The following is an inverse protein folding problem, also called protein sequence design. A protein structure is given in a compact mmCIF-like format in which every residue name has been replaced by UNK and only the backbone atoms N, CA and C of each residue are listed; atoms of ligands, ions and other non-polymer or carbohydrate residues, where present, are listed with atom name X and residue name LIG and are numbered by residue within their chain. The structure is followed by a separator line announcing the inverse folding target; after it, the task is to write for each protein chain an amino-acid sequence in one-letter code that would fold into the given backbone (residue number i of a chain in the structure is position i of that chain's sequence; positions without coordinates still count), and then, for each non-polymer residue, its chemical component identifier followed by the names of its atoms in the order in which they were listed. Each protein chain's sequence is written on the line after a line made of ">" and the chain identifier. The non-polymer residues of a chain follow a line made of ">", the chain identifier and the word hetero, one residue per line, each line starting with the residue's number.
data_IF_828203699836
#
_entry.id   IF_828203699836
#
_cell.length_a   1.000
_cell.length_b   1.000
_cell.length_c   1.000
_cell.angle_alpha   90.00
_cell.angle_beta   90.00
_cell.angle_gamma   90.00
#
_symmetry.space_group_name_H-M   'P 1'
#
loop_
_entity.id
_entity.type
_entity.pdbx_description
1 polymer ?
#
# COMPACT_ATOMS: atom_id res chain seq x y z
N UNK A 1 0.59 -2.84 14.27
CA UNK A 1 1.31 -3.60 13.26
C UNK A 1 2.23 -3.58 12.73
N UNK A 2 3.28 -4.21 12.63
CA UNK A 2 4.57 -3.54 11.24
C UNK A 2 4.19 -3.73 10.29
N UNK A 3 4.02 -2.76 9.17
CA UNK A 3 3.95 -2.52 7.62
C UNK A 3 4.88 -4.12 6.90
N UNK A 4 5.90 -4.45 7.58
CA UNK A 4 6.56 -5.49 7.06
C UNK A 4 6.08 -6.83 7.44
N UNK A 5 5.03 -6.88 8.68
CA UNK A 5 4.01 -8.27 8.66
C UNK A 5 2.98 -8.77 7.59
N UNK A 6 2.29 -7.31 7.46
CA UNK A 6 0.74 -7.00 6.93
C UNK A 6 1.43 -7.03 5.21
N UNK A 7 2.58 -6.79 4.97
CA UNK A 7 3.14 -7.09 3.04
C UNK A 7 3.32 -8.09 3.14
N UNK A 8 3.86 -9.17 3.98
CA UNK A 8 3.67 -10.62 3.86
C UNK A 8 2.72 -11.53 3.79
N UNK A 9 1.93 -11.02 4.62
CA UNK A 9 0.17 -11.77 4.69
C UNK A 9 -0.30 -11.24 3.42
N UNK A 10 -0.05 -10.28 3.18
CA UNK A 10 -0.72 -9.38 1.89
C UNK A 10 0.01 -10.49 0.44
N UNK A 11 1.22 -10.59 0.35
CA UNK A 11 1.92 -11.74 -0.65
C UNK A 11 1.22 -12.94 -0.74
N UNK A 12 1.25 -13.22 0.39
CA UNK A 12 0.57 -14.91 0.33
C UNK A 12 -0.55 -14.79 -0.06
N UNK A 13 -1.65 -13.85 0.84
CA UNK A 13 -2.83 -13.16 0.37
C UNK A 13 -3.05 -13.63 -1.14
N UNK A 14 -2.50 -12.52 -2.01
CA UNK A 14 -2.75 -12.57 -3.33
C UNK A 14 -2.12 -13.31 -4.38
N UNK A 15 -0.98 -14.36 -3.59
CA UNK A 15 -0.38 -14.95 -4.48
C UNK A 15 -1.28 -16.22 -4.84
N UNK A 16 -2.29 -16.93 -3.77
CA UNK A 16 -3.18 -17.78 -3.27
C UNK A 16 -4.48 -17.37 -4.01
N UNK A 17 -4.87 -16.15 -3.93
CA UNK A 17 -6.04 -15.31 -4.47
C UNK A 17 -6.03 -15.10 -6.15
N UNK A 18 -4.53 -15.03 -6.46
CA UNK A 18 -4.46 -15.25 -8.21
C UNK A 18 -4.04 -16.65 -8.62
N UNK A 19 -3.72 -17.20 -7.71
CA UNK A 19 -3.91 -18.43 -8.87
C UNK A 19 -5.31 -19.18 -9.03
N UNK A 20 -5.90 -19.01 -8.03
CA UNK A 20 -7.36 -19.48 -8.40
C UNK A 20 -7.86 -18.69 -9.22
N UNK A 21 -7.77 -18.24 -10.16
CA UNK A 21 -7.99 -17.12 -11.05
C UNK A 21 -8.20 -18.35 -12.27
N UNK A 22 -9.26 -18.26 -13.13
CA UNK A 22 -9.40 -19.02 -14.48
C UNK A 22 -8.47 -18.68 -15.71
N UNK A 23 -7.91 -18.02 -15.50
CA UNK A 23 -7.05 -17.54 -17.18
C UNK A 23 -5.49 -18.16 -16.96
N UNK A 24 -5.44 -18.52 -15.60
CA UNK A 24 -3.76 -19.23 -15.00
C UNK A 24 -4.15 -20.84 -15.20
N UNK A 25 -5.55 -21.02 -15.18
CA UNK A 25 -5.52 -22.57 -15.51
C UNK A 25 -5.23 -23.67 -16.23
N UNK A 26 -4.55 -23.35 -17.72
CA UNK A 26 -3.74 -23.87 -18.49
C UNK A 26 -2.76 -23.74 -18.02
N UNK A 27 -2.16 -23.39 -17.09
CA UNK A 27 -0.37 -23.63 -17.01
C UNK A 27 -0.34 -24.67 -15.64
N UNK A 28 0.97 -25.63 -16.29
CA UNK A 28 0.85 -26.39 -14.71
C UNK A 28 1.11 -25.76 -13.57
N UNK A 29 0.77 -26.79 -12.55
CA UNK A 29 0.64 -25.91 -11.12
C UNK A 29 2.07 -24.73 -10.55
N UNK A 30 3.15 -25.56 -11.10
CA UNK A 30 4.43 -24.29 -10.78
C UNK A 30 3.83 -22.81 -11.54
N UNK A 31 3.67 -23.20 -12.89
CA UNK A 31 3.60 -22.03 -13.82
C UNK A 31 2.14 -21.40 -13.02
N UNK A 32 1.84 -21.52 -12.25
CA UNK A 32 0.38 -20.60 -11.83
C UNK A 32 0.47 -20.09 -10.81
N UNK A 33 1.44 -20.43 -10.10
CA UNK A 33 1.96 -20.15 -8.59
C UNK A 33 3.32 -19.23 -9.13
N UNK A 34 3.97 -19.24 -9.86
CA UNK A 34 4.78 -18.32 -10.19
C UNK A 34 4.23 -17.06 -10.96
N UNK A 35 3.68 -17.26 -11.72
CA UNK A 35 2.43 -16.38 -12.32
C UNK A 35 2.19 -14.92 -11.21
N UNK A 36 1.21 -16.28 -10.53
CA UNK A 36 0.63 -15.25 -9.36
C UNK A 36 1.62 -15.08 -8.26
N UNK A 37 2.42 -14.99 -7.88
CA UNK A 37 3.81 -14.69 -6.84
C UNK A 37 4.32 -13.44 -7.43
N UNK A 38 4.67 -13.39 -8.75
CA UNK A 38 5.53 -12.05 -9.41
C UNK A 38 4.35 -11.04 -9.54
N UNK A 39 2.49 -11.24 -9.52
CA UNK A 39 1.79 -9.97 -10.17
C UNK A 39 1.13 -9.80 -8.33
N UNK A 40 1.34 -10.52 -7.50
CA UNK A 40 1.94 -10.12 -6.35
C UNK A 40 2.95 -9.39 -6.12
N UNK A 41 3.95 -9.72 -6.05
CA UNK A 41 5.27 -9.01 -5.63
C UNK A 41 5.37 -7.55 -6.44
N UNK A 42 4.64 -7.32 -7.98
CA UNK A 42 4.84 -6.56 -8.25
C UNK A 42 4.02 -5.18 -7.67
N UNK A 43 2.61 -6.07 -7.74
CA UNK A 43 1.42 -5.32 -6.92
C UNK A 43 1.96 -5.10 -5.19
N UNK A 44 3.26 -5.72 -4.65
CA UNK A 44 3.50 -4.91 -3.44
C UNK A 44 4.51 -3.52 -3.64
N UNK A 45 5.28 -4.09 -4.78
CA UNK A 45 6.43 -3.55 -4.70
C UNK A 45 6.43 -1.65 -5.25
N UNK A 46 5.00 -1.94 -5.81
CA UNK A 46 4.25 -0.62 -6.46
C UNK A 46 3.84 0.20 -5.21
N UNK A 47 2.74 -0.46 -4.83
CA UNK A 47 2.42 0.05 -3.23
C UNK A 47 3.47 0.55 -2.92
N UNK A 48 4.65 -0.18 -1.78
CA UNK A 48 6.18 0.40 -1.35
C UNK A 48 6.78 1.39 -1.74
N UNK A 49 6.82 2.08 -3.44
CA UNK A 49 6.96 2.66 -4.16
C UNK A 49 6.04 3.87 -4.07
N UNK A 50 4.72 3.77 -3.71
CA UNK A 50 3.63 5.14 -3.54
C UNK A 50 4.36 6.03 -2.38
N UNK A 51 4.34 7.12 -2.88
CA UNK A 51 4.12 8.07 -1.22
C UNK A 51 3.17 8.29 -0.91
N UNK A 52 3.71 8.91 0.44
CA UNK A 52 2.42 9.57 1.57
C UNK A 52 2.36 11.14 1.43
N UNK A 53 1.78 11.14 0.03
CA UNK A 53 1.77 12.72 -0.32
C UNK A 53 1.71 13.73 0.72
N UNK A 54 1.22 13.25 1.77
CA UNK A 54 0.55 14.45 3.20
C UNK A 54 1.44 14.29 4.17
N UNK A 55 2.75 13.55 3.95
CA UNK A 55 4.12 13.81 4.78
C UNK A 55 4.87 14.92 4.18
N UNK A 56 6.07 15.46 5.00
CA UNK A 56 7.09 15.77 4.68
C UNK A 56 7.72 15.51 3.99
N UNK A 57 8.81 15.76 2.84
CA UNK A 57 10.06 15.25 2.28
C UNK A 57 10.26 14.97 0.83
N UNK A 58 11.21 14.41 0.05
CA UNK A 58 11.41 14.05 -0.84
C UNK A 58 10.84 12.79 -1.14
N UNK A 59 9.60 12.05 -1.41
CA UNK A 59 8.87 10.46 -1.48
C UNK A 59 8.74 9.95 -0.23
N UNK A 60 8.01 11.12 0.85
CA UNK A 60 7.71 10.48 2.20
C UNK A 60 6.91 8.99 2.12
N UNK A 61 7.44 8.07 3.03
CA UNK A 61 7.00 7.18 2.73
C UNK A 61 7.12 5.86 1.89
N UNK A 62 8.05 6.13 0.82
CA UNK A 62 8.54 5.28 0.38
C UNK A 62 9.77 4.16 0.69
N UNK A 63 10.29 3.12 -0.51
CA UNK A 63 11.30 2.73 0.33
C UNK A 63 12.67 3.41 -0.17
N UNK A 64 12.34 4.45 -0.47
CA UNK A 64 13.76 5.47 -0.66
C UNK A 64 13.95 6.45 0.07
N UNK A 65 12.98 6.46 1.27
CA UNK A 65 13.39 7.22 1.84
C UNK A 65 13.91 6.99 3.53
N UNK A 66 14.57 7.51 4.09
CA UNK A 66 14.68 7.16 5.45
C UNK A 66 13.56 6.80 6.45
N UNK A 67 13.38 5.37 6.50
CA UNK A 67 12.01 5.20 7.17
C UNK A 67 12.55 5.60 8.70
N UNK A 68 10.58 6.29 8.97
CA UNK A 68 10.17 7.15 10.25
C UNK A 68 9.20 6.16 10.88
N UNK A 69 9.04 6.14 11.78
CA UNK A 69 8.18 5.00 12.83
C UNK A 69 6.38 5.92 12.84
N UNK A 70 6.28 6.50 12.21
CA UNK A 70 5.11 7.77 11.76
C UNK A 70 4.52 6.89 10.99
N UNK A 71 4.98 6.54 10.36
CA UNK A 71 4.61 5.85 8.97
C UNK A 71 3.80 4.26 8.76
N UNK A 72 4.17 4.28 9.85
CA UNK A 72 3.64 2.25 9.66
C UNK A 72 2.66 2.17 9.59
N UNK A 73 1.57 3.13 10.58
CA UNK A 73 0.19 3.15 10.62
C UNK A 73 -0.50 3.30 9.01
N UNK A 74 -0.04 4.36 8.65
CA UNK A 74 -0.56 5.26 7.40
C UNK A 74 0.23 3.83 6.04
N UNK A 75 0.93 3.75 5.94
CA UNK A 75 2.21 2.38 4.99
C UNK A 75 1.25 1.27 5.30
N UNK A 76 0.87 0.87 6.36
CA UNK A 76 0.09 -0.39 6.52
C UNK A 76 -1.32 -0.65 6.03
N UNK A 77 -2.12 0.64 5.99
CA UNK A 77 -3.15 1.12 5.21
C UNK A 77 -3.45 1.43 3.74
N UNK A 78 -1.84 2.09 3.14
CA UNK A 78 -1.69 1.53 1.81
C UNK A 78 -1.52 0.40 1.20
N UNK A 79 -1.26 -0.55 2.19
CA UNK A 79 -0.74 -2.16 1.95
C UNK A 79 -2.29 -2.67 1.58
N UNK A 80 -3.09 -2.90 2.69
CA UNK A 80 -4.20 -3.47 2.54
C UNK A 80 -4.99 -2.47 1.57
N UNK A 81 -5.30 -1.26 1.26
CA UNK A 81 -6.07 -0.84 0.45
C UNK A 81 -5.52 -1.09 -1.29
N UNK A 82 -4.19 -1.04 -1.05
CA UNK A 82 -4.07 -1.87 -2.62
C UNK A 82 -4.10 -2.99 -3.04
N UNK A 83 -3.97 -3.93 -1.56
CA UNK A 83 -3.98 -5.60 -1.63
C UNK A 83 -5.68 -6.00 -1.88
N UNK A 84 -6.55 -5.05 -0.84
CA UNK A 84 -7.64 -5.69 -1.43
C UNK A 84 -8.51 -5.46 -2.56
N UNK A 85 -8.13 -3.87 -3.41
CA UNK A 85 -8.09 -3.34 -4.69
C UNK A 85 -7.98 -4.61 -5.38
N UNK A 86 -6.73 -4.80 -5.10
CA UNK A 86 -5.93 -6.12 -6.09
C UNK A 86 -6.79 -7.25 -5.81
N UNK A 87 -7.42 -7.97 -5.21
CA UNK A 87 -7.79 -9.16 -4.72
C UNK A 87 -9.65 -8.95 -5.20
N UNK A 88 -10.28 -7.89 -5.20
CA UNK A 88 -11.74 -7.78 -5.74
C UNK A 88 -11.48 -8.18 -6.81
N UNK A 89 -10.73 -7.23 -7.94
CA UNK A 89 -10.69 -6.83 -9.19
C UNK A 89 -9.89 -8.34 -9.80
N UNK A 90 -9.26 -8.58 -9.07
CA UNK A 90 -9.30 -10.27 -9.52
C UNK A 90 -10.34 -11.44 -9.13
N UNK A 91 -10.83 -11.11 -8.17
CA UNK A 91 -11.75 -12.33 -7.82
C UNK A 91 -13.25 -11.69 -8.41
N UNK A 92 -13.85 -10.71 -8.09
CA UNK A 92 -14.83 -10.38 -8.32
C UNK A 92 -15.03 -9.73 -9.75
N UNK A 93 -13.97 -9.41 -9.97
CA UNK A 93 -14.34 -8.50 -12.05
C UNK A 93 -13.60 -9.46 -12.62
N UNK A 94 -12.80 -10.54 -12.45
CA UNK A 94 -12.03 -11.65 -13.42
C UNK A 94 -10.76 -10.83 -14.05
N UNK A 95 -10.55 -9.51 -13.80
CA UNK A 95 -9.29 -8.91 -14.37
C UNK A 95 -8.07 -10.29 -13.80
N UNK A 96 -7.55 -10.09 -15.28
CA UNK A 96 -6.09 -10.56 -15.25
C UNK A 96 -5.19 -10.20 -14.13
N UNK A 97 -4.62 -10.77 -13.48
CA UNK A 97 -3.65 -10.63 -12.32
C UNK A 97 -2.69 -9.87 -12.55
N UNK A 98 -2.61 -9.14 -13.66
CA UNK A 98 -1.17 -8.20 -14.29
C UNK A 98 -1.75 -7.02 -14.46
N UNK A 99 -3.28 -6.57 -14.38
CA UNK A 99 -3.60 -5.45 -14.78
C UNK A 99 -4.37 -5.04 -13.59
N UNK A 100 -5.23 -5.87 -12.74
CA UNK A 100 -5.37 -6.15 -11.51
C UNK A 100 -4.28 -5.53 -10.42
N UNK A 101 -3.06 -5.84 -10.40
CA UNK A 101 -1.78 -5.38 -9.52
C UNK A 101 -1.31 -4.21 -10.64
N UNK A 102 -1.93 -3.19 -11.41
CA UNK A 102 -1.54 -2.18 -11.74
C UNK A 102 -2.34 -1.02 -11.41
N UNK A 103 -4.04 -1.54 -11.57
CA UNK A 103 -4.87 -1.00 -10.64
C UNK A 103 -5.01 -0.91 -9.43
N UNK A 104 -4.56 -1.90 -8.59
CA UNK A 104 -4.50 -1.99 -7.10
C UNK A 104 -3.08 -0.94 -6.82
N UNK A 105 -2.36 -0.89 -7.25
CA UNK A 105 -0.78 0.11 -6.92
C UNK A 105 -1.58 1.85 -7.15
N UNK A 106 -2.64 1.88 -8.53
CA UNK A 106 -3.61 2.72 -8.48
C UNK A 106 -4.29 3.78 -7.20
N UNK A 107 -4.92 2.68 -6.92
CA UNK A 107 -5.52 2.45 -5.86
C UNK A 107 -5.04 3.11 -4.51
N UNK A 108 -3.32 1.80 -4.03
CA UNK A 108 -2.58 2.93 -3.00
C UNK A 108 -2.14 3.85 -3.31
N UNK A 109 -1.75 4.35 -4.03
CA UNK A 109 -1.28 5.68 -5.01
C UNK A 109 -2.56 6.93 -4.22
N UNK A 110 -4.22 6.91 -4.68
CA UNK A 110 -4.80 6.98 -4.02
C UNK A 110 -4.75 7.29 -2.92
N UNK A 111 -5.12 5.97 -1.91
CA UNK A 111 -5.25 6.26 -0.85
C UNK A 111 -3.82 7.04 0.02
N UNK A 112 -2.52 6.99 -0.67
CA UNK A 112 -1.59 7.92 -0.23
C UNK A 112 -1.92 9.34 -0.20
N UNK A 113 -2.72 9.52 -0.79
CA UNK A 113 -2.55 10.75 -1.13
C UNK A 113 -3.69 11.19 -0.05
N UNK A 114 -5.01 10.58 0.31
CA UNK A 114 -5.57 10.92 1.57
C UNK A 114 -5.73 10.72 2.83
N UNK A 115 -4.98 9.48 3.34
CA UNK A 115 -4.22 9.50 4.59
C UNK A 115 -3.86 10.87 5.08
N UNK A 116 -4.11 11.07 6.40
CA UNK A 116 -3.38 12.60 7.11
C UNK A 116 -2.22 12.19 7.54
N UNK A 117 -1.53 12.93 7.58
CA UNK A 117 0.06 12.85 7.64
C UNK A 117 0.51 13.03 9.45
N UNK A 118 1.02 12.22 9.97
CA UNK A 118 1.51 12.28 11.68
C UNK A 118 2.36 13.60 11.45
N UNK A 119 1.79 14.65 11.97
CA UNK A 119 2.29 15.78 11.96
C UNK A 119 1.79 17.21 12.10
N UNK A 120 0.15 17.04 11.19
CA UNK A 120 -0.35 18.58 11.19
C UNK A 120 -1.28 18.94 12.00
N UNK A 121 -1.68 17.82 13.25
CA UNK A 121 -2.53 17.82 14.50
C UNK A 121 -1.47 19.01 15.11
N UNK A 122 -0.28 18.96 15.42
CA UNK A 122 0.24 19.83 16.21
C UNK A 122 0.88 21.41 15.49
N UNK A 123 1.01 21.19 14.16
CA UNK A 123 1.27 22.63 13.56
C UNK A 123 -0.07 23.11 13.66
N UNK A 124 -1.42 22.68 13.73
CA UNK A 124 -2.54 23.36 13.90
C UNK A 124 -3.27 23.46 15.09
N UNK A 125 -2.63 22.93 16.29
CA UNK A 125 -2.85 23.35 17.74
C UNK A 125 -1.82 24.28 18.04
N UNK A 126 -0.71 24.38 17.53
CA UNK A 126 0.07 25.90 17.79
C UNK A 126 -0.01 26.77 17.15
N UNK A 127 -1.04 26.47 15.84
CA UNK A 127 -1.37 27.84 15.17
C UNK A 127 -2.68 28.03 16.09
N UNK A 128 -3.59 27.59 15.97
CA UNK A 128 -4.74 27.96 17.21
C UNK A 128 -4.47 28.28 18.26
N UNK A 129 -2.89 28.80 19.36
CA UNK A 129 -2.52 29.32 20.48
C UNK A 129 -1.63 29.91 20.64
N UNK A 130 -1.36 30.96 19.63
CA UNK A 130 -0.43 31.82 19.40
C UNK A 130 -0.04 32.38 21.02
N UNK A 131 -0.70 32.52 21.99
CA UNK A 131 -0.40 33.18 23.23
C UNK A 131 0.49 32.41 24.60
N UNK A 132 0.59 31.02 23.93
CA UNK A 132 0.92 30.31 25.16
C UNK A 132 2.81 30.63 25.43
N UNK A 133 3.46 31.10 24.74
CA UNK A 133 4.68 31.49 24.73
C UNK A 133 5.49 32.75 24.94
N UNK A 134 4.26 33.76 25.41
CA UNK A 134 4.63 35.20 25.67
C UNK A 134 4.58 35.72 26.92
N UNK A 135 4.29 34.48 27.86
CA UNK A 135 4.14 35.09 29.44
C UNK A 135 5.17 33.71 29.87
N UNK A 136 6.10 33.47 29.59
CA UNK A 136 6.95 32.47 30.62
C UNK A 136 8.83 33.27 30.46
#
# INVERSE_FOLDING_TARGET
>A
MAPRLVTVVAFVALTVVSTLHPTLADGGLWGRWATAALGALATLVGVWCAPLFAADGALPGTLFARWRPEWDRPKTLQVLSGTIANAVLVLALQFQPGTAAILGIAVAIGVGALLPAPGGVDAQHDAANPHAHRDA
#
